data_IF_301705565086
#
_entry.id   IF_301705565086
#
_cell.length_a   1.000
_cell.length_b   1.000
_cell.length_c   1.000
_cell.angle_alpha   90.00
_cell.angle_beta   90.00
_cell.angle_gamma   90.00
#
_symmetry.space_group_name_H-M   'P 1'
#
loop_
_entity.id
_entity.type
_entity.pdbx_description
1 polymer ?
#
# COMPACT_ATOMS: atom_id res chain seq x y z
N UNK A 1 40.07 -54.84 -32.22
CA UNK A 1 39.33 -53.89 -33.46
C UNK A 1 39.44 -52.54 -32.82
N UNK A 2 39.78 -51.50 -34.23
CA UNK A 2 39.93 -50.37 -34.73
C UNK A 2 40.69 -49.43 -33.42
N UNK A 3 42.23 -49.29 -33.98
CA UNK A 3 43.05 -48.15 -34.54
C UNK A 3 42.70 -46.19 -34.14
N UNK A 4 43.47 -46.02 -33.72
CA UNK A 4 44.17 -44.97 -34.15
C UNK A 4 43.96 -43.13 -34.34
N UNK A 5 44.51 -42.79 -33.08
CA UNK A 5 45.33 -41.28 -34.16
C UNK A 5 44.55 -40.22 -33.99
N UNK A 6 45.81 -39.12 -33.41
CA UNK A 6 45.75 -37.68 -33.98
C UNK A 6 45.21 -35.95 -33.42
N UNK A 7 45.93 -35.69 -32.87
CA UNK A 7 46.33 -34.30 -32.84
C UNK A 7 45.32 -33.45 -32.19
N UNK A 8 45.83 -32.36 -31.14
CA UNK A 8 46.01 -30.66 -31.43
C UNK A 8 45.84 -29.69 -31.20
N UNK A 9 46.40 -28.24 -30.28
CA UNK A 9 46.36 -27.39 -30.21
C UNK A 9 45.66 -26.66 -29.20
N UNK A 10 46.36 -26.00 -28.30
CA UNK A 10 46.44 -24.79 -27.69
C UNK A 10 45.70 -23.77 -28.16
N UNK A 11 45.42 -22.77 -27.08
CA UNK A 11 45.76 -21.09 -26.81
C UNK A 11 44.60 -20.84 -25.99
N UNK A 12 45.31 -20.43 -24.65
CA UNK A 12 46.38 -19.85 -23.91
C UNK A 12 46.50 -18.56 -24.22
N UNK A 13 46.13 -17.61 -23.25
CA UNK A 13 47.20 -16.90 -23.19
C UNK A 13 46.70 -15.98 -21.47
N UNK A 14 48.08 -16.57 -20.23
CA UNK A 14 48.08 -15.91 -19.22
C UNK A 14 49.49 -15.94 -19.00
N UNK A 15 50.08 -15.13 -19.15
CA UNK A 15 51.23 -14.37 -19.38
C UNK A 15 51.75 -14.25 -17.99
N UNK A 16 52.48 -14.89 -16.99
CA UNK A 16 53.39 -14.59 -15.81
C UNK A 16 54.61 -14.69 -16.56
N UNK A 17 55.88 -13.65 -15.95
CA UNK A 17 57.19 -14.41 -15.94
C UNK A 17 57.62 -13.41 -14.76
N UNK A 18 58.57 -14.57 -14.23
CA UNK A 18 59.18 -14.17 -12.94
C UNK A 18 60.79 -15.07 -13.39
N UNK A 19 61.51 -13.69 -13.05
CA UNK A 19 63.05 -14.27 -12.93
C UNK A 19 63.59 -12.60 -12.97
N UNK A 20 63.88 -12.60 -11.38
CA UNK A 20 64.96 -13.48 -10.69
C UNK A 20 66.57 -12.68 -10.66
N UNK A 21 66.84 -11.72 -9.67
CA UNK A 21 68.69 -11.76 -9.73
C UNK A 21 69.26 -10.49 -10.03
N UNK A 22 69.31 -9.38 -8.50
CA UNK A 22 70.59 -8.85 -8.53
C UNK A 22 71.44 -7.42 -9.05
N UNK A 23 70.95 -7.15 -7.88
CA UNK A 23 72.28 -5.56 -8.24
C UNK A 23 71.79 -4.03 -7.73
N UNK A 24 72.17 -3.61 -7.12
CA UNK A 24 72.64 -2.00 -6.52
C UNK A 24 71.86 -1.05 -6.96
N UNK A 25 71.49 -0.44 -5.90
CA UNK A 25 71.53 1.60 -5.90
C UNK A 25 70.33 2.75 -5.99
N UNK A 26 70.05 3.36 -4.98
CA UNK A 26 69.75 4.76 -4.99
C UNK A 26 68.06 5.25 -5.84
N UNK A 27 67.51 5.77 -4.86
CA UNK A 27 67.46 7.17 -5.34
C UNK A 27 65.41 7.32 -5.78
N UNK A 28 64.67 7.50 -4.35
CA UNK A 28 63.62 8.19 -4.51
C UNK A 28 62.38 8.17 -5.71
N UNK A 29 61.27 8.62 -5.06
CA UNK A 29 60.08 8.54 -5.50
C UNK A 29 58.90 8.33 -5.21
N UNK A 30 57.89 8.85 -4.45
CA UNK A 30 56.45 9.06 -4.87
C UNK A 30 55.42 7.22 -4.61
N UNK A 31 54.82 7.26 -3.33
CA UNK A 31 54.05 6.13 -3.26
C UNK A 31 52.73 7.15 -3.59
N UNK A 32 52.18 6.47 -4.65
CA UNK A 32 50.52 6.45 -5.06
C UNK A 32 50.12 4.94 -4.58
N UNK A 33 48.77 5.06 -3.63
CA UNK A 33 47.70 3.54 -3.45
C UNK A 33 47.35 3.24 -4.96
N UNK A 34 47.57 2.36 -5.12
CA UNK A 34 46.92 1.31 -6.52
C UNK A 34 45.78 1.33 -5.20
N UNK A 35 44.91 1.54 -5.77
CA UNK A 35 43.30 1.43 -4.89
C UNK A 35 42.80 0.26 -6.21
N UNK A 36 42.67 -1.10 -5.55
CA UNK A 36 41.79 -1.83 -6.04
C UNK A 36 40.74 -2.19 -5.40
N UNK A 37 39.67 -1.34 -5.68
CA UNK A 37 38.43 -1.58 -5.60
C UNK A 37 37.34 -2.13 -6.19
N UNK A 38 37.18 -3.74 -6.23
CA UNK A 38 35.95 -4.52 -6.95
C UNK A 38 34.99 -3.92 -5.97
N UNK A 39 34.74 -2.48 -6.44
CA UNK A 39 33.00 -1.99 -5.77
C UNK A 39 32.18 -2.70 -6.78
N UNK A 40 31.28 -3.85 -5.93
CA UNK A 40 30.32 -4.05 -6.45
C UNK A 40 29.24 -2.47 -6.74
N UNK A 41 29.11 -2.45 -7.54
CA UNK A 41 28.16 -1.43 -7.31
C UNK A 41 27.25 -1.31 -6.23
N UNK A 42 27.06 -0.53 -5.33
CA UNK A 42 26.25 -0.30 -4.41
C UNK A 42 24.60 0.24 -5.07
N UNK A 43 24.05 -0.63 -5.04
CA UNK A 43 22.45 -0.47 -5.97
C UNK A 43 22.30 0.86 -5.08
N UNK A 44 21.78 1.50 -5.33
CA UNK A 44 21.84 2.99 -5.16
C UNK A 44 20.24 2.89 -4.94
N UNK A 45 19.35 3.18 -4.33
CA UNK A 45 18.10 2.54 -3.95
C UNK A 45 17.39 3.96 -4.39
N UNK A 46 16.33 3.93 -5.47
CA UNK A 46 15.91 5.26 -5.54
C UNK A 46 14.71 5.80 -5.29
N UNK A 47 14.82 6.76 -4.53
CA UNK A 47 13.55 7.79 -3.55
C UNK A 47 12.63 7.57 -4.78
N UNK A 48 12.46 8.32 -5.82
CA UNK A 48 11.81 8.35 -6.81
C UNK A 48 12.66 7.77 -8.43
N UNK A 49 12.12 6.76 -9.34
CA UNK A 49 13.61 7.19 -10.16
C UNK A 49 13.40 7.82 -11.13
N UNK A 50 14.62 8.27 -11.44
CA UNK A 50 15.10 8.95 -12.21
C UNK A 50 14.26 9.53 -13.37
N UNK A 51 13.09 10.33 -13.80
CA UNK A 51 12.06 10.41 -14.22
C UNK A 51 12.93 11.15 -16.36
N UNK A 52 12.45 9.91 -17.37
CA UNK A 52 12.77 10.65 -18.43
C UNK A 52 11.31 10.44 -18.76
N UNK A 53 10.27 12.08 -18.64
CA UNK A 53 9.01 11.42 -19.21
C UNK A 53 8.86 11.55 -21.18
N UNK A 54 8.58 10.43 -21.37
CA UNK A 54 7.79 9.96 -22.70
C UNK A 54 6.29 10.63 -22.44
N UNK A 55 5.78 11.14 -23.66
CA UNK A 55 4.59 11.53 -23.74
C UNK A 55 3.86 9.84 -23.97
N UNK A 56 2.87 9.71 -23.58
CA UNK A 56 1.99 8.67 -24.27
C UNK A 56 1.81 8.14 -25.46
N UNK A 57 1.64 9.86 -26.40
CA UNK A 57 1.86 9.77 -28.00
C UNK A 57 2.80 9.10 -28.57
N UNK A 58 4.31 9.00 -27.82
CA UNK A 58 5.47 8.82 -27.99
C UNK A 58 5.52 7.35 -27.90
N UNK A 59 4.59 6.25 -27.19
CA UNK A 59 4.72 5.30 -26.48
C UNK A 59 4.15 4.26 -27.69
N UNK A 60 4.88 2.79 -28.21
CA UNK A 60 4.05 2.17 -29.14
C UNK A 60 3.29 1.56 -28.33
N UNK A 61 1.79 1.31 -29.16
CA UNK A 61 1.01 0.79 -28.80
C UNK A 61 0.98 -0.69 -27.74
N UNK A 62 1.99 -1.60 -27.81
CA UNK A 62 2.55 -3.07 -26.98
C UNK A 62 2.87 -2.51 -25.67
N UNK A 63 3.41 -1.19 -25.44
CA UNK A 63 3.02 -0.76 -24.11
C UNK A 63 1.98 -0.77 -22.96
N UNK A 64 1.13 -0.37 -23.75
CA UNK A 64 -0.07 -0.77 -23.19
C UNK A 64 -0.39 -1.94 -22.96
N UNK A 65 -0.61 -3.15 -24.10
CA UNK A 65 -0.74 -4.35 -24.10
C UNK A 65 -0.15 -4.98 -22.56
N UNK A 66 1.27 -4.93 -22.54
CA UNK A 66 1.63 -5.13 -21.31
C UNK A 66 1.71 -4.68 -20.04
N UNK A 67 1.94 -3.60 -20.14
CA UNK A 67 1.14 -3.01 -18.70
C UNK A 67 -0.33 -3.67 -17.90
N UNK A 68 -0.89 -3.91 -19.40
CA UNK A 68 -2.01 -4.19 -19.00
C UNK A 68 -1.89 -5.80 -18.34
N UNK A 69 -1.27 -6.95 -19.06
CA UNK A 69 -1.07 -8.29 -18.80
C UNK A 69 -0.03 -8.20 -17.62
N UNK A 70 0.64 -7.37 -17.03
CA UNK A 70 1.15 -7.33 -15.90
C UNK A 70 -0.14 -6.46 -15.06
N UNK A 71 -0.47 -5.46 -15.29
CA UNK A 71 -1.49 -5.30 -13.98
C UNK A 71 -2.63 -6.62 -13.62
N UNK A 72 -2.78 -7.05 -14.54
CA UNK A 72 -3.75 -8.66 -14.71
C UNK A 72 -3.40 -9.68 -13.90
N UNK A 73 -2.14 -9.43 -13.70
CA UNK A 73 -1.37 -10.77 -13.26
C UNK A 73 -0.97 -10.56 -11.56
N UNK A 74 -0.68 -8.85 -11.41
CA UNK A 74 -0.48 -8.81 -10.06
C UNK A 74 -1.74 -8.19 -9.27
N UNK A 75 -3.16 -8.71 -9.66
CA UNK A 75 -4.47 -8.58 -9.40
C UNK A 75 -4.99 -10.32 -9.16
N UNK A 76 -3.65 -11.04 -9.71
CA UNK A 76 -4.20 -12.73 -9.63
C UNK A 76 -5.23 -12.96 -10.78
N UNK A 77 -4.63 -12.54 -12.13
CA UNK A 77 -5.75 -13.21 -13.16
C UNK A 77 -4.49 -14.19 -13.78
N UNK A 78 -5.02 -14.41 -14.62
CA UNK A 78 -4.08 -15.58 -15.63
C UNK A 78 -2.80 -14.92 -16.50
N UNK A 79 -1.82 -15.81 -16.57
CA UNK A 79 -0.49 -15.13 -17.10
C UNK A 79 -0.45 -15.38 -18.85
N UNK A 80 -1.91 -15.99 -19.55
CA UNK A 80 -1.63 -15.47 -20.93
C UNK A 80 -2.93 -15.39 -21.25
N UNK A 81 -2.87 -14.35 -22.49
CA UNK A 81 -4.23 -13.57 -22.95
C UNK A 81 -3.81 -13.70 -24.24
N UNK A 82 -5.10 -13.28 -24.76
CA UNK A 82 -5.16 -13.14 -26.47
C UNK A 82 -4.42 -12.40 -26.86
N UNK A 83 -2.82 -12.60 -27.37
CA UNK A 83 -2.00 -12.09 -28.46
C UNK A 83 -0.87 -11.39 -27.21
N UNK A 84 -0.97 -12.06 -25.84
CA UNK A 84 0.30 -11.74 -24.88
C UNK A 84 0.10 -12.89 -23.74
N UNK A 85 1.51 -12.83 -23.85
CA UNK A 85 1.51 -14.03 -22.35
C UNK A 85 3.27 -13.90 -21.80
N UNK A 86 3.18 -14.35 -20.80
CA UNK A 86 4.71 -14.52 -19.95
C UNK A 86 5.19 -15.84 -20.29
N UNK A 87 6.33 -15.88 -20.56
CA UNK A 87 7.46 -16.90 -21.16
C UNK A 87 7.62 -17.62 -19.71
N UNK A 88 7.11 -18.70 -19.95
CA UNK A 88 7.28 -20.20 -18.82
C UNK A 88 8.68 -20.52 -18.67
N UNK A 89 9.55 -19.86 -19.01
CA UNK A 89 10.75 -20.31 -18.92
C UNK A 89 11.90 -19.13 -18.90
N UNK A 90 11.14 -18.16 -18.37
CA UNK A 90 11.43 -16.79 -17.90
C UNK A 90 11.12 -16.38 -16.57
N UNK A 91 12.14 -15.44 -16.05
CA UNK A 91 12.10 -14.65 -14.90
C UNK A 91 11.01 -13.76 -14.49
N UNK A 92 10.44 -14.62 -13.44
CA UNK A 92 8.82 -13.10 -13.38
C UNK A 92 8.80 -12.78 -11.86
N UNK A 93 9.80 -12.02 -11.22
CA UNK A 93 9.09 -11.80 -9.58
C UNK A 93 7.76 -11.29 -9.27
N UNK A 94 6.63 -10.17 -10.28
CA UNK A 94 5.90 -10.06 -10.00
C UNK A 94 4.72 -11.43 -10.06
N UNK A 95 5.29 -12.66 -10.20
CA UNK A 95 4.18 -13.79 -9.56
C UNK A 95 3.93 -14.68 -8.47
N UNK A 96 5.22 -13.89 -7.94
CA UNK A 96 5.56 -14.44 -6.73
C UNK A 96 5.57 -13.20 -5.45
N UNK A 97 4.50 -12.07 -6.01
CA UNK A 97 4.59 -11.30 -4.90
C UNK A 97 3.12 -11.97 -3.58
N UNK A 98 3.35 -11.87 -2.70
CA UNK A 98 2.23 -12.84 -1.63
C UNK A 98 1.11 -11.61 -1.69
N UNK A 99 0.85 -10.73 -2.05
CA UNK A 99 -0.37 -9.29 -1.89
C UNK A 99 -1.08 -9.52 -3.50
N UNK A 100 -2.11 -9.87 -3.85
CA UNK A 100 -2.59 -9.83 -4.83
C UNK A 100 -3.65 -8.27 -4.63
N UNK A 101 -3.33 -7.51 -5.48
CA UNK A 101 -4.21 -6.09 -5.98
C UNK A 101 -5.09 -6.07 -6.21
N UNK A 102 -6.22 -7.37 -6.15
CA UNK A 102 -7.29 -7.12 -5.80
C UNK A 102 -8.38 -6.12 -5.52
N UNK A 103 -8.64 -5.12 -5.60
CA UNK A 103 -9.38 -3.76 -5.11
C UNK A 103 -8.84 -2.63 -5.11
N UNK A 104 -7.57 -2.66 -5.73
CA UNK A 104 -6.50 -1.54 -6.08
C UNK A 104 -7.06 -0.92 -7.21
N UNK A 105 -7.30 0.36 -6.94
CA UNK A 105 -7.30 1.02 -8.87
C UNK A 105 -5.80 1.62 -9.02
N UNK A 106 -5.29 1.83 -10.33
CA UNK A 106 -3.91 2.06 -10.95
C UNK A 106 -4.66 3.58 -11.07
N UNK A 107 -4.12 4.37 -10.47
CA UNK A 107 -4.50 5.87 -10.02
C UNK A 107 -3.34 6.54 -11.00
N UNK A 108 -1.89 6.34 -11.15
CA UNK A 108 -1.39 6.66 -12.43
C UNK A 108 -0.19 5.61 -12.66
N UNK A 109 0.06 5.48 -13.87
CA UNK A 109 1.31 5.08 -14.26
C UNK A 109 2.66 5.49 -14.62
N UNK A 110 3.67 5.60 -14.27
CA UNK A 110 5.14 6.59 -14.56
C UNK A 110 5.96 5.14 -15.34
N UNK A 111 5.58 6.03 -16.84
CA UNK A 111 6.82 5.63 -17.51
C UNK A 111 8.54 6.01 -17.40
N UNK A 112 9.70 5.31 -16.70
CA UNK A 112 10.53 5.92 -16.52
C UNK A 112 11.52 5.83 -17.47
N UNK A 113 11.49 4.43 -18.25
CA UNK A 113 12.26 4.21 -19.36
C UNK A 113 11.74 3.25 -20.20
N UNK A 114 12.10 3.27 -21.75
CA UNK A 114 11.96 2.87 -22.91
C UNK A 114 12.76 2.42 -23.61
N UNK A 115 13.28 1.65 -24.08
CA UNK A 115 14.05 1.22 -25.42
C UNK A 115 13.55 -0.02 -26.07
N UNK A 116 13.59 -0.02 -27.40
CA UNK A 116 13.37 -0.77 -28.06
C UNK A 116 14.91 -1.36 -28.75
N UNK A 117 15.40 -2.33 -29.40
CA UNK A 117 15.79 -3.21 -30.41
C UNK A 117 15.38 -4.31 -31.28
N UNK A 118 15.80 -3.69 -32.47
CA UNK A 118 15.17 -4.46 -33.92
C UNK A 118 16.20 -5.44 -34.20
N UNK A 119 15.78 -6.78 -34.04
CA UNK A 119 16.62 -7.69 -34.54
C UNK A 119 16.58 -8.25 -35.97
N UNK A 120 17.28 -9.28 -36.27
CA UNK A 120 16.98 -10.08 -37.64
C UNK A 120 15.27 -10.42 -37.83
N UNK A 121 14.74 -10.60 -38.43
CA UNK A 121 13.60 -10.99 -38.51
C UNK A 121 12.24 -10.89 -37.70
N UNK A 122 12.23 -9.73 -38.56
CA UNK A 122 10.53 -9.12 -37.87
C UNK A 122 9.91 -8.91 -36.67
N UNK A 123 11.35 -9.57 -35.31
CA UNK A 123 10.79 -9.37 -34.03
C UNK A 123 11.48 -7.90 -33.20
N UNK A 124 10.76 -7.49 -32.58
CA UNK A 124 11.50 -6.36 -31.67
C UNK A 124 11.89 -6.52 -30.53
N UNK A 125 12.45 -6.30 -29.70
CA UNK A 125 12.75 -6.42 -28.16
C UNK A 125 12.19 -5.00 -27.85
N UNK A 126 12.04 -5.43 -26.69
CA UNK A 126 11.73 -4.04 -25.47
C UNK A 126 12.27 -4.16 -24.14
N UNK A 127 12.63 -2.88 -23.38
CA UNK A 127 13.14 -3.05 -22.57
C UNK A 127 12.16 -1.56 -21.82
N UNK A 128 10.94 -1.81 -20.74
CA UNK A 128 10.56 -1.08 -20.24
C UNK A 128 10.25 -1.05 -19.14
N UNK A 129 10.79 0.27 -18.07
CA UNK A 129 10.38 0.25 -16.62
C UNK A 129 9.58 1.42 -16.35
N UNK A 130 8.64 1.17 -15.30
CA UNK A 130 7.76 1.98 -15.45
C UNK A 130 7.36 1.98 -13.92
N UNK A 131 6.69 2.65 -13.03
CA UNK A 131 6.18 2.92 -11.54
C UNK A 131 4.53 3.24 -11.48
N UNK A 132 4.23 1.88 -11.04
CA UNK A 132 2.60 1.77 -10.74
C UNK A 132 2.06 2.07 -9.64
N UNK A 133 1.26 2.85 -9.49
CA UNK A 133 1.00 3.60 -8.04
C UNK A 133 -0.87 2.75 -8.12
N UNK A 134 -0.76 2.11 -7.04
CA UNK A 134 -1.65 1.40 -6.60
C UNK A 134 -2.76 2.10 -5.29
N UNK A 135 -4.18 2.26 -5.27
CA UNK A 135 -5.02 3.08 -3.96
C UNK A 135 -6.47 2.32 -4.25
N UNK A 136 -6.69 1.43 -2.76
CA UNK A 136 -8.07 1.13 -2.51
C UNK A 136 -9.15 1.83 -2.03
N UNK A 137 -10.25 1.44 -1.61
CA UNK A 137 -11.04 2.25 -1.44
C UNK A 137 -11.28 2.66 0.27
N UNK A 138 -9.81 2.03 1.15
CA UNK A 138 -9.54 2.91 2.40
C UNK A 138 -8.50 3.66 2.04
N UNK A 139 -7.99 3.95 1.38
CA UNK A 139 -6.62 4.64 0.66
C UNK A 139 -5.79 3.96 1.20
N UNK A 140 -5.35 2.75 1.14
CA UNK A 140 -4.22 1.98 1.27
C UNK A 140 -3.50 2.62 -0.15
N UNK A 141 -2.22 2.55 -0.38
CA UNK A 141 -1.43 3.03 -1.33
C UNK A 141 -0.20 1.92 -1.78
N UNK A 142 0.06 1.96 -2.63
CA UNK A 142 1.26 1.30 -2.91
C UNK A 142 1.50 1.69 -4.70
N UNK A 143 3.15 1.90 -4.40
CA UNK A 143 4.37 2.15 -5.93
C UNK A 143 4.68 1.20 -5.76
N UNK A 144 4.93 0.70 -7.13
CA UNK A 144 5.64 -0.68 -7.47
C UNK A 144 6.32 -0.24 -8.88
N UNK A 145 8.00 -0.13 -8.56
CA UNK A 145 8.59 -0.02 -9.41
C UNK A 145 8.91 -1.61 -10.43
N UNK A 146 8.31 -1.33 -11.64
CA UNK A 146 8.52 -2.33 -12.65
C UNK A 146 9.57 -2.43 -13.43
N UNK A 147 10.09 -3.21 -13.57
CA UNK A 147 11.05 -3.79 -15.20
C UNK A 147 10.35 -4.85 -15.94
N UNK A 148 10.07 -4.85 -17.43
CA UNK A 148 9.79 -5.75 -17.94
C UNK A 148 10.71 -5.83 -19.40
N UNK A 149 11.23 -7.06 -20.04
CA UNK A 149 11.59 -7.61 -21.01
C UNK A 149 11.19 -8.19 -21.96
N UNK A 150 10.46 -7.75 -22.85
CA UNK A 150 9.52 -8.27 -23.88
C UNK A 150 9.67 -8.27 -25.53
N UNK A 151 9.66 -9.17 -26.10
CA UNK A 151 9.53 -9.38 -27.47
C UNK A 151 8.17 -9.03 -28.25
N UNK A 152 8.49 -8.92 -29.57
CA UNK A 152 6.92 -8.37 -30.28
C UNK A 152 7.22 -8.89 -31.27
N UNK A 153 6.03 -10.06 -32.17
CA UNK A 153 6.32 -10.49 -32.98
C UNK A 153 4.54 -10.63 -33.75
N UNK A 154 4.56 -9.40 -34.52
CA UNK A 154 3.61 -8.82 -35.58
C UNK A 154 2.60 -8.89 -34.58
N UNK A 155 1.68 -9.71 -34.00
CA UNK A 155 0.52 -9.56 -33.33
C UNK A 155 0.59 -10.20 -31.54
N UNK A 156 1.70 -10.97 -31.71
CA UNK A 156 2.14 -11.58 -30.47
C UNK A 156 3.10 -11.36 -29.59
N UNK A 157 2.87 -10.76 -28.07
CA UNK A 157 3.92 -10.35 -27.24
C UNK A 157 4.31 -11.52 -26.43
N UNK A 158 5.55 -11.19 -26.14
CA UNK A 158 5.58 -12.48 -24.96
C UNK A 158 7.00 -11.57 -24.27
N UNK A 159 6.21 -11.52 -22.66
CA UNK A 159 6.96 -10.99 -21.46
C UNK A 159 8.05 -12.04 -21.32
N UNK A 160 9.48 -12.07 -21.23
CA UNK A 160 10.36 -12.71 -21.36
C UNK A 160 10.73 -12.43 -19.50
N UNK A 161 11.17 -11.16 -18.99
CA UNK A 161 11.62 -11.00 -17.76
C UNK A 161 10.86 -10.05 -17.07
N UNK A 162 10.24 -10.12 -15.60
CA UNK A 162 9.45 -9.00 -14.98
C UNK A 162 10.04 -9.05 -14.06
N UNK A 163 10.85 -7.85 -13.39
CA UNK A 163 11.43 -7.93 -11.95
C UNK A 163 10.25 -6.53 -10.96
N UNK A 164 10.06 -6.53 -9.65
CA UNK A 164 9.20 -5.38 -9.01
C UNK A 164 9.76 -4.96 -8.21
N UNK A 165 10.27 -3.39 -7.66
CA UNK A 165 10.23 -3.51 -6.30
C UNK A 165 9.24 -2.51 -6.15
N UNK A 166 8.63 -2.79 -4.80
CA UNK A 166 8.04 -1.81 -3.36
C UNK A 166 9.12 -0.25 -3.67
N UNK A 167 8.55 0.90 -4.39
CA UNK A 167 9.31 1.98 -3.53
C UNK A 167 9.31 2.34 -2.29
N UNK A 168 10.24 2.96 -1.68
CA UNK A 168 9.92 3.24 -0.38
C UNK A 168 9.57 4.43 -0.60
N UNK A 169 8.46 5.02 0.72
CA UNK A 169 7.54 5.77 0.83
C UNK A 169 8.20 6.63 1.95
N UNK A 170 9.60 7.63 2.20
CA UNK A 170 10.15 8.40 3.48
C UNK A 170 9.17 8.81 4.63
N UNK A 171 7.93 9.01 3.86
CA UNK A 171 6.58 9.96 4.29
C UNK A 171 5.62 8.99 4.49
N UNK A 172 5.55 8.16 4.76
CA UNK A 172 3.96 7.14 4.71
C UNK A 172 2.76 7.87 5.60
N UNK A 173 1.71 7.85 5.20
CA UNK A 173 0.26 7.97 5.33
C UNK A 173 0.28 7.28 6.59
N UNK A 174 -0.14 8.06 8.07
CA UNK A 174 -0.38 7.16 9.23
C UNK A 174 -1.44 7.75 9.57
N UNK A 175 -2.82 6.70 10.00
CA UNK A 175 -3.77 6.96 10.59
C UNK A 175 -4.13 6.10 12.02
N UNK A 176 -4.72 6.55 12.99
CA UNK A 176 -4.71 6.39 14.12
C UNK A 176 -6.06 6.33 14.36
N UNK A 177 -6.23 5.31 15.57
CA UNK A 177 -7.46 5.44 16.11
C UNK A 177 -7.67 4.76 17.73
N UNK A 178 -8.38 5.63 18.62
CA UNK A 178 -8.22 5.02 20.15
C UNK A 178 -9.83 4.10 20.28
N UNK A 179 -9.81 3.25 20.23
CA UNK A 179 -10.90 2.26 20.28
C UNK A 179 -11.14 1.45 21.79
N UNK A 180 -12.34 1.41 22.19
CA UNK A 180 -12.41 0.85 23.83
C UNK A 180 -11.94 -0.88 23.90
N UNK A 181 -11.70 -0.71 24.90
CA UNK A 181 -10.41 -2.56 25.04
C UNK A 181 -11.61 -3.78 24.76
N UNK A 182 -12.47 -3.20 25.56
CA UNK A 182 -13.69 -4.28 25.11
C UNK A 182 -14.23 -4.41 23.93
N UNK A 183 -14.60 -3.77 23.02
CA UNK A 183 -14.99 -3.55 21.61
C UNK A 183 -13.68 -4.47 20.88
N UNK A 184 -12.41 -4.22 21.30
CA UNK A 184 -10.91 -4.79 20.69
C UNK A 184 -11.31 -6.11 20.85
N UNK A 185 -11.37 -6.76 21.79
CA UNK A 185 -11.35 -8.09 22.54
C UNK A 185 -12.91 -8.99 22.61
N UNK A 186 -13.73 -8.46 22.02
CA UNK A 186 -15.15 -9.13 21.49
C UNK A 186 -14.67 -9.40 19.93
N UNK A 187 -13.86 -9.05 19.37
CA UNK A 187 -13.53 -9.40 17.55
C UNK A 187 -13.15 -10.54 17.52
N UNK A 188 -13.72 -11.31 16.13
CA UNK A 188 -13.02 -12.65 15.61
C UNK A 188 -11.69 -12.19 15.41
N UNK A 189 -10.77 -13.61 15.86
CA UNK A 189 -9.25 -13.26 15.49
C UNK A 189 -9.16 -13.10 13.78
N UNK A 190 -9.65 -13.73 13.17
CA UNK A 190 -10.32 -13.31 11.98
C UNK A 190 -9.55 -11.78 11.60
N UNK A 191 -10.39 -10.80 12.36
CA UNK A 191 -10.65 -9.19 12.19
C UNK A 191 -9.06 -9.02 12.33
N UNK A 192 -8.94 -9.63 13.72
CA UNK A 192 -7.29 -8.88 13.99
C UNK A 192 -6.28 -9.27 12.82
N UNK A 193 -6.33 -10.36 12.36
CA UNK A 193 -5.48 -11.25 11.20
C UNK A 193 -5.43 -10.38 9.68
N UNK A 194 -5.99 -9.64 9.11
CA UNK A 194 -6.56 -8.91 8.06
C UNK A 194 -6.11 -7.38 8.35
N UNK A 195 -5.35 -6.41 7.33
CA UNK A 195 -4.91 -5.15 7.46
C UNK A 195 -6.49 -4.33 7.53
N UNK A 196 -7.03 -4.75 6.45
CA UNK A 196 -8.22 -4.16 5.99
C UNK A 196 -9.62 -4.35 7.08
N UNK A 197 -9.47 -5.72 7.83
CA UNK A 197 -10.87 -5.59 8.63
C UNK A 197 -10.48 -4.94 9.90
N UNK A 198 -8.97 -4.88 9.92
CA UNK A 198 -8.39 -4.22 11.59
C UNK A 198 -8.72 -2.93 11.57
N UNK A 199 -8.59 -2.26 10.34
CA UNK A 199 -8.63 -0.95 9.62
C UNK A 199 -10.44 -0.44 9.86
N UNK A 200 -11.15 -1.37 9.22
CA UNK A 200 -12.58 -1.12 8.97
C UNK A 200 -13.08 -1.11 10.24
N UNK A 201 -13.10 -2.03 10.72
CA UNK A 201 -13.25 -2.14 12.77
C UNK A 201 -12.97 -0.78 13.05
N UNK A 202 -11.62 -0.39 13.25
CA UNK A 202 -10.89 0.66 14.33
C UNK A 202 -11.69 1.92 13.77
N UNK A 203 -12.06 1.84 12.78
CA UNK A 203 -12.98 3.13 11.86
C UNK A 203 -13.91 2.99 12.60
N UNK A 204 -14.89 2.31 12.78
CA UNK A 204 -16.40 1.74 13.29
C UNK A 204 -16.49 2.21 14.43
N UNK A 205 -15.58 1.25 15.76
CA UNK A 205 -15.44 1.36 17.14
C UNK A 205 -14.85 2.66 17.76
N UNK A 206 -14.24 3.31 16.42
CA UNK A 206 -13.14 4.36 16.81
C UNK A 206 -13.60 5.59 18.00
N UNK A 207 -13.37 5.75 18.72
CA UNK A 207 -14.19 7.18 19.75
C UNK A 207 -14.21 8.29 19.53
N UNK A 208 -15.05 8.98 19.35
CA UNK A 208 -15.25 10.57 18.25
C UNK A 208 -14.19 11.21 19.21
N UNK A 209 -13.16 11.36 18.36
CA UNK A 209 -12.27 12.56 18.98
C UNK A 209 -12.26 13.96 18.81
N UNK A 210 -13.40 14.52 18.24
CA UNK A 210 -14.32 15.49 17.86
C UNK A 210 -14.57 16.12 19.23
N UNK A 211 -14.03 17.45 20.07
CA UNK A 211 -14.53 18.12 20.87
C UNK A 211 -15.93 18.68 20.56
N UNK A 212 -16.76 17.97 21.50
CA UNK A 212 -18.36 19.29 21.53
C UNK A 212 -18.24 20.35 22.41
N UNK A 213 -19.18 21.38 22.04
CA UNK A 213 -18.75 22.57 22.39
C UNK A 213 -18.92 22.60 24.04
N UNK A 214 -19.50 21.42 24.63
CA UNK A 214 -19.37 21.49 26.17
C UNK A 214 -17.60 21.02 26.48
N UNK A 215 -17.28 20.07 25.62
CA UNK A 215 -15.81 19.85 25.70
C UNK A 215 -14.98 21.02 25.74
N UNK A 216 -15.07 21.71 24.58
CA UNK A 216 -14.04 23.04 24.15
C UNK A 216 -14.30 24.23 25.60
N UNK A 217 -15.73 24.22 25.65
CA UNK A 217 -15.86 25.44 26.72
C UNK A 217 -14.93 24.74 28.17
N UNK A 218 -14.95 23.41 28.73
CA UNK A 218 -14.26 22.93 29.52
C UNK A 218 -12.99 23.07 29.43
N UNK A 219 -12.40 22.52 28.21
CA UNK A 219 -11.02 22.64 28.46
C UNK A 219 -10.29 23.97 27.73
N UNK A 220 -11.12 25.20 27.65
CA UNK A 220 -10.33 26.35 27.76
C UNK A 220 -10.75 26.98 29.18
N UNK A 221 -12.00 26.71 30.01
CA UNK A 221 -12.22 27.10 31.48
C UNK A 221 -10.35 26.30 31.77
N UNK A 222 -10.38 25.12 31.82
CA UNK A 222 -9.07 24.56 32.30
C UNK A 222 -7.55 25.40 32.11
N UNK A 223 -7.58 25.74 30.39
CA UNK A 223 -6.20 26.64 30.16
C UNK A 223 -6.63 27.98 31.21
N UNK A 224 -7.16 28.47 31.56
CA UNK A 224 -7.55 29.95 32.21
C UNK A 224 -7.43 29.64 33.78
N UNK A 225 -7.51 28.11 34.09
CA UNK A 225 -6.85 28.41 35.34
C UNK A 225 -5.53 28.07 36.11
N UNK A 226 -4.80 29.10 37.68
CA UNK A 226 -3.96 29.04 37.90
C UNK A 226 -3.30 27.37 38.47
N UNK A 227 -2.25 27.03 38.84
CA UNK A 227 -1.63 25.47 39.16
C UNK A 227 -2.45 25.04 39.91
N UNK A 228 -2.94 25.98 41.31
CA UNK A 228 -3.65 25.32 42.07
C UNK A 228 -5.15 25.28 41.72
N UNK A 229 -5.54 25.69 40.87
CA UNK A 229 -6.75 25.51 40.58
C UNK A 229 -7.27 24.23 39.80
N UNK A 230 -6.07 24.16 38.88
CA UNK A 230 -5.72 22.72 38.43
C UNK A 230 -5.83 21.53 39.60
N UNK A 231 -5.03 21.67 40.42
CA UNK A 231 -4.51 20.69 41.27
C UNK A 231 -6.04 19.83 41.79
N UNK A 232 -7.29 20.80 41.96
CA UNK A 232 -8.60 20.84 42.24
C UNK A 232 -9.16 20.68 41.75
N UNK A 233 -9.21 20.99 40.12
CA UNK A 233 -9.92 20.42 38.66
C UNK A 233 -9.80 19.54 38.88
N UNK A 234 -11.07 18.54 39.18
CA UNK A 234 -11.74 17.21 38.66
C UNK A 234 -12.44 17.21 36.71
N UNK A 235 -11.55 16.73 36.45
CA UNK A 235 -11.84 16.88 34.53
C UNK A 235 -13.46 15.81 34.51
N UNK A 236 -13.91 15.35 35.81
CA UNK A 236 -14.48 14.27 35.81
C UNK A 236 -14.02 12.61 34.99
N UNK A 237 -12.82 13.22 34.20
CA UNK A 237 -12.57 12.17 33.16
C UNK A 237 -11.93 10.92 33.86
N UNK A 238 -12.41 9.77 33.67
CA UNK A 238 -11.87 8.63 34.60
C UNK A 238 -11.47 8.11 33.45
N UNK A 239 -10.06 7.52 34.18
CA UNK A 239 -9.56 6.63 33.16
C UNK A 239 -9.94 4.84 32.73
N UNK A 240 -10.02 5.03 31.44
CA UNK A 240 -10.46 3.48 31.16
C UNK A 240 -9.61 2.72 29.73
N UNK A 241 -10.16 2.00 29.71
CA UNK A 241 -8.97 0.62 28.79
C UNK A 241 -9.34 0.71 27.80
N UNK A 242 -8.12 1.65 26.68
CA UNK A 242 -7.88 1.54 25.45
C UNK A 242 -7.26 0.47 24.32
N UNK A 243 -7.38 1.01 23.26
CA UNK A 243 -6.11 0.08 22.19
C UNK A 243 -6.17 1.67 21.43
N UNK A 244 -4.92 1.31 20.86
CA UNK A 244 -4.53 2.44 19.95
C UNK A 244 -3.78 1.96 19.02
N UNK A 245 -4.86 1.96 17.84
CA UNK A 245 -4.24 1.30 16.51
C UNK A 245 -3.85 1.89 15.73
N UNK A 246 -3.27 2.15 15.38
CA UNK A 246 -2.13 2.47 14.19
C UNK A 246 -1.71 2.03 12.74
N UNK A 247 -1.96 2.16 12.06
CA UNK A 247 -1.84 1.97 10.11
C UNK A 247 -1.48 2.22 9.51
N UNK A 248 -0.05 2.27 8.84
CA UNK A 248 0.71 2.45 8.29
C UNK A 248 0.01 2.21 6.40
N UNK A 249 -0.41 3.40 6.20
CA UNK A 249 -1.51 3.00 4.70
C UNK A 249 -0.51 3.41 3.65
N UNK A 250 0.21 3.33 3.39
CA UNK A 250 1.62 3.10 2.22
C UNK A 250 2.06 1.45 2.90
N UNK A 251 2.19 0.45 1.96
CA UNK A 251 2.49 -1.10 1.60
C UNK A 251 4.53 -0.32 1.84
N UNK A 252 4.53 -0.98 2.96
CA UNK A 252 6.31 -1.23 3.18
C UNK A 252 6.91 -2.21 2.81
N UNK A 253 8.27 -1.89 2.61
CA UNK A 253 9.13 -3.29 2.37
C UNK A 253 9.21 -3.42 3.08
N UNK A 254 10.19 -4.78 3.01
CA UNK A 254 10.54 -5.90 4.32
C UNK A 254 11.82 -5.35 5.02
N UNK A 255 12.39 -3.90 4.86
CA UNK A 255 13.49 -3.82 5.53
C UNK A 255 12.89 -2.45 6.16
N UNK A 256 11.69 -1.77 5.68
CA UNK A 256 11.03 -0.89 6.34
C UNK A 256 11.14 -1.66 8.23
N UNK A 257 10.99 -0.05 9.03
CA UNK A 257 10.67 -0.76 10.31
C UNK A 257 9.55 0.75 10.76
N UNK A 258 8.96 0.23 11.34
CA UNK A 258 7.85 0.75 11.91
C UNK A 258 7.58 0.60 13.70
N UNK A 259 7.64 1.56 13.84
CA UNK A 259 7.54 1.57 15.62
C UNK A 259 6.34 2.48 16.07
N UNK A 260 5.76 2.56 17.17
CA UNK A 260 4.60 3.09 17.50
C UNK A 260 5.60 3.01 19.24
N UNK A 261 5.56 3.96 20.02
CA UNK A 261 6.00 4.75 21.02
C UNK A 261 5.01 5.42 21.79
N UNK A 262 5.00 5.73 22.88
CA UNK A 262 4.71 6.63 24.16
C UNK A 262 5.34 7.56 24.68
N UNK A 263 5.39 8.57 24.57
CA UNK A 263 6.20 10.04 25.06
C UNK A 263 6.51 9.98 26.98
N UNK A 264 5.78 8.97 27.78
CA UNK A 264 5.82 8.80 29.03
C UNK A 264 5.89 7.48 29.09
N UNK A 265 6.75 6.49 29.62
CA UNK A 265 6.76 5.08 29.99
C UNK A 265 5.99 4.72 31.01
N UNK A 266 5.68 6.15 32.28
CA UNK A 266 4.85 5.85 33.45
C UNK A 266 3.89 6.16 34.07
N UNK A 267 2.90 6.84 32.85
CA UNK A 267 1.65 7.17 33.18
C UNK A 267 0.40 6.61 32.41
N UNK A 268 0.23 5.83 31.42
CA UNK A 268 -0.71 4.61 31.42
C UNK A 268 0.48 3.78 31.62
N UNK A 269 -0.89 2.67 32.49
CA UNK A 269 -0.68 1.61 32.45
C UNK A 269 -0.56 0.85 31.61
N UNK A 270 0.21 1.09 30.29
CA UNK A 270 0.43 0.46 28.99
C UNK A 270 0.96 -0.79 29.42
N UNK A 271 -0.13 -1.95 29.14
CA UNK A 271 0.30 -3.30 29.40
C UNK A 271 1.72 -3.38 29.14
N UNK A 272 3.00 -3.88 29.11
CA UNK A 272 4.20 -4.13 28.13
C UNK A 272 3.92 -5.48 27.78
N UNK A 273 2.94 -6.21 27.95
CA UNK A 273 2.82 -7.58 27.23
C UNK A 273 1.61 -7.37 26.10
N UNK A 274 0.91 -6.10 25.96
CA UNK A 274 0.41 -5.89 24.75
C UNK A 274 0.52 -4.48 24.17
N UNK A 275 1.85 -4.38 23.91
CA UNK A 275 3.09 -3.63 23.24
C UNK A 275 3.06 -4.74 21.47
N UNK A 276 1.89 -4.91 21.08
CA UNK A 276 2.19 -6.02 19.88
C UNK A 276 2.63 -5.16 18.93
N UNK A 277 4.09 -5.08 18.52
CA UNK A 277 4.43 -4.57 16.76
C UNK A 277 4.18 -5.81 16.35
N UNK A 278 3.59 -5.77 15.20
CA UNK A 278 3.81 -6.49 13.60
C UNK A 278 2.17 -7.22 13.25
N UNK A 279 1.80 -7.05 12.34
CA UNK A 279 1.43 -8.06 11.57
C UNK A 279 1.32 -7.70 10.25
N UNK A 280 2.10 -8.06 9.39
CA UNK A 280 2.67 -7.73 8.09
C UNK A 280 1.17 -8.73 7.19
N UNK A 281 0.57 -7.88 6.75
CA UNK A 281 -0.23 -8.19 5.52
C UNK A 281 0.44 -8.34 4.72
N UNK A 282 1.29 -8.48 4.06
CA UNK A 282 2.34 -8.79 2.31
C UNK A 282 3.10 -7.67 2.40
N UNK A 283 3.14 -6.64 3.61
CA UNK A 283 3.89 -5.23 3.37
C UNK A 283 2.91 -4.24 4.23
N UNK A 284 1.89 -4.47 4.15
CA UNK A 284 0.86 -3.64 5.13
C UNK A 284 1.23 -3.52 6.73
N UNK A 285 1.14 -2.38 7.07
CA UNK A 285 1.63 -2.47 8.83
C UNK A 285 0.85 -1.38 9.67
N UNK A 286 0.44 -2.53 11.11
CA UNK A 286 -0.09 -1.58 12.11
C UNK A 286 0.70 -2.45 13.10
N UNK A 287 0.01 -1.42 14.04
CA UNK A 287 0.96 -1.57 15.41
C UNK A 287 -0.45 -1.19 16.37
N UNK A 288 -0.27 -1.67 17.78
CA UNK A 288 -1.09 -1.64 18.62
C UNK A 288 -0.85 -1.52 20.21
N UNK A 289 -1.61 -0.69 20.66
CA UNK A 289 -1.05 -0.11 22.40
C UNK A 289 -2.07 -0.17 22.54
N UNK A 290 -2.16 -1.32 23.69
CA UNK A 290 -3.30 -1.18 24.55
C UNK A 290 -3.02 -0.70 26.44
N UNK A 291 -3.67 -0.21 26.73
CA UNK A 291 -3.43 1.04 28.01
C UNK A 291 -4.30 1.66 28.44
N UNK A 292 -4.91 1.75 29.62
CA UNK A 292 -5.49 2.80 30.76
C UNK A 292 -5.10 4.05 30.85
N UNK A 293 -5.89 4.65 29.97
CA UNK A 293 -5.75 6.30 30.21
C UNK A 293 -6.99 7.14 29.68
N UNK A 294 -7.16 8.58 30.05
CA UNK A 294 -7.99 8.95 30.07
C UNK A 294 -8.04 9.91 28.44
N UNK A 295 -9.16 10.27 27.90
CA UNK A 295 -9.13 11.22 26.84
C UNK A 295 -9.59 12.73 26.89
N UNK A 296 -10.03 12.68 28.02
CA UNK A 296 -10.30 14.24 28.74
C UNK A 296 -9.75 14.85 29.81
N UNK A 297 -8.51 14.09 30.27
CA UNK A 297 -7.89 14.70 31.13
C UNK A 297 -6.33 15.41 30.76
N UNK A 298 -7.03 16.96 31.05
CA UNK A 298 -6.40 17.84 30.10
C UNK A 298 -4.61 17.91 31.26
N UNK A 299 -4.34 17.70 32.02
CA UNK A 299 -3.13 17.62 32.28
C UNK A 299 -2.75 16.48 32.47
N UNK A 300 -3.31 15.40 31.86
CA UNK A 300 -3.03 14.36 31.73
C UNK A 300 -2.91 13.66 30.55
N UNK A 301 -2.09 14.54 29.49
CA UNK A 301 -2.04 14.28 27.95
C UNK A 301 -1.26 13.02 27.83
N UNK A 302 -1.25 12.52 27.00
CA UNK A 302 -0.30 10.95 26.29
C UNK A 302 0.28 10.98 24.92
N UNK A 303 1.11 10.95 24.50
CA UNK A 303 1.33 11.53 23.55
C UNK A 303 1.74 9.81 22.66
N UNK A 304 1.12 9.48 21.48
CA UNK A 304 1.83 8.73 20.63
C UNK A 304 2.66 9.01 19.50
N UNK A 305 3.65 8.14 19.35
CA UNK A 305 4.75 8.86 18.57
C UNK A 305 4.83 7.49 17.83
N UNK A 306 4.76 7.88 16.45
CA UNK A 306 5.29 6.56 15.29
C UNK A 306 6.56 7.44 14.83
N UNK A 307 7.79 6.57 14.80
CA UNK A 307 8.60 6.28 14.43
C UNK A 307 9.09 5.20 13.09
N UNK A 308 9.74 5.80 12.16
CA UNK A 308 9.60 5.15 11.04
C UNK A 308 11.01 5.57 10.17
N UNK A 309 11.54 3.81 9.40
CA UNK A 309 12.51 3.79 8.83
C UNK A 309 12.02 2.97 7.86
N UNK A 310 12.58 3.99 6.54
CA UNK A 310 12.07 3.52 5.15
C UNK A 310 13.03 1.84 4.81
N UNK A 311 13.79 1.58 5.18
CA UNK A 311 14.63 0.98 4.48
C UNK A 311 15.96 0.78 3.94
N UNK A 312 15.50 2.50 3.41
CA UNK A 312 16.49 2.79 1.92
C UNK A 312 17.87 2.98 2.02
N UNK A 313 17.92 3.11 3.23
CA UNK A 313 19.52 3.19 3.57
C UNK A 313 19.80 1.66 4.68
N UNK A 314 20.13 0.56 3.91
CA UNK A 314 20.22 -0.72 5.15
C UNK A 314 21.72 -0.41 6.45
N UNK A 315 22.42 0.50 6.03
CA UNK A 315 23.26 0.79 7.15
C UNK A 315 22.78 2.03 8.01
N UNK A 316 22.30 2.59 7.83
CA UNK A 316 21.36 3.36 8.80
C UNK A 316 20.34 2.75 9.38
N UNK A 317 20.49 2.74 10.73
CA UNK A 317 19.20 1.92 11.28
C UNK A 317 18.01 3.32 12.48
N UNK A 318 19.16 4.26 12.00
CA UNK A 318 17.44 5.45 12.63
C UNK A 318 16.34 5.57 12.27
N UNK A 319 15.30 5.53 13.25
CA UNK A 319 14.06 5.69 12.70
C UNK A 319 13.63 7.72 13.44
N UNK A 320 13.01 7.67 12.77
CA UNK A 320 12.62 9.22 11.97
C UNK A 320 11.20 9.32 12.77
N UNK A 321 10.90 10.57 13.54
CA UNK A 321 9.50 10.66 13.69
C UNK A 321 8.07 11.16 12.59
N UNK A 322 7.29 10.20 12.34
CA UNK A 322 6.23 10.33 11.32
C UNK A 322 4.74 10.83 11.34
N UNK A 323 4.61 10.05 12.80
CA UNK A 323 3.48 11.08 13.15
C UNK A 323 3.37 11.52 14.97
N UNK A 324 2.81 12.31 15.70
CA UNK A 324 2.60 12.03 17.03
C UNK A 324 0.64 12.30 16.70
N UNK A 325 0.45 11.64 17.83
CA UNK A 325 -0.95 11.72 17.93
C UNK A 325 -1.33 11.86 19.91
N UNK A 326 -2.37 12.26 20.10
CA UNK A 326 -2.95 12.61 21.52
C UNK A 326 -3.88 11.91 22.16
N UNK A 327 -3.90 11.59 23.05
CA UNK A 327 -4.69 10.54 23.99
C UNK A 327 -6.04 11.79 24.09
N UNK A 328 -5.85 12.93 23.76
CA UNK A 328 -6.50 13.87 24.00
C UNK A 328 -7.77 14.19 22.84
N UNK A 329 -8.90 14.27 22.74
CA UNK A 329 -9.59 15.03 21.99
C UNK A 329 -8.97 15.94 20.51
N UNK A 330 -9.00 16.50 19.98
CA UNK A 330 -8.44 17.47 18.93
C UNK A 330 -9.04 18.79 19.36
N UNK A 331 -9.23 19.56 20.39
CA UNK A 331 -9.40 20.66 20.75
C UNK A 331 -8.72 21.88 19.98
N UNK A 332 -7.25 21.41 19.16
CA UNK A 332 -7.07 22.30 18.10
C UNK A 332 -7.31 21.95 16.95
N UNK A 333 -8.05 21.19 16.67
CA UNK A 333 -8.28 20.80 14.86
C UNK A 333 -8.29 21.62 13.99
N UNK A 334 -8.68 23.16 14.22
CA UNK A 334 -8.62 24.68 13.34
C UNK A 334 -7.32 24.67 12.77
N UNK A 335 -6.30 24.06 13.34
CA UNK A 335 -4.84 24.92 12.74
C UNK A 335 -4.32 23.74 12.29
N UNK A 336 -4.41 22.33 11.91
CA UNK A 336 -3.53 21.06 11.28
C UNK A 336 -4.36 20.99 10.04
N UNK A 337 -3.52 21.21 9.20
CA UNK A 337 -3.47 20.59 7.76
C UNK A 337 -3.31 19.70 7.75
N UNK A 338 -3.98 18.47 7.26
CA UNK A 338 -3.09 16.71 6.66
C UNK A 338 -1.87 17.21 6.17
N UNK A 339 -0.93 17.02 6.58
CA UNK A 339 0.49 17.09 5.15
C UNK A 339 -0.66 16.17 3.77
N UNK A 340 -0.58 17.21 2.84
CA UNK A 340 -0.86 16.29 1.30
C UNK A 340 0.21 15.30 1.51
N UNK A 341 -0.22 14.27 0.37
CA UNK A 341 0.82 13.42 -0.14
C UNK A 341 1.84 13.93 -1.05
N UNK A 342 3.05 14.28 -0.44
CA UNK A 342 3.87 14.97 -1.14
C UNK A 342 4.21 14.66 -3.10
N UNK A 343 3.38 13.16 -3.31
CA UNK A 343 3.23 12.38 -4.79
C UNK A 343 2.84 12.90 -5.65
N UNK A 344 1.44 13.36 -4.74
CA UNK A 344 0.26 14.06 -5.26
C UNK A 344 0.08 15.79 -5.08
N UNK A 345 0.90 16.38 -4.20
CA UNK A 345 0.62 17.23 -4.44
C UNK A 345 2.08 17.78 -5.56
N UNK A 346 2.84 17.56 -6.09
CA UNK A 346 3.79 17.78 -6.92
C UNK A 346 3.01 17.47 -7.76
N UNK A 347 2.64 16.61 -8.28
CA UNK A 347 1.30 16.24 -9.28
C UNK A 347 0.42 16.81 -9.74
N UNK A 348 -0.41 17.82 -8.69
CA UNK A 348 -1.25 18.73 -8.86
C UNK A 348 -0.89 19.84 -9.12
N UNK A 349 0.67 20.29 -8.48
CA UNK A 349 1.14 21.35 -9.02
C UNK A 349 1.90 21.76 -9.92
N UNK A 350 1.95 20.77 -10.80
CA UNK A 350 3.01 20.65 -12.02
C UNK A 350 2.11 20.37 -13.47
N UNK A 351 0.65 19.94 -12.93
CA UNK A 351 -0.12 19.77 -14.51
C UNK A 351 0.30 18.54 -15.38
N UNK A 352 0.81 17.39 -14.91
CA UNK A 352 1.00 16.36 -15.62
C UNK A 352 0.78 15.07 -15.41
N UNK A 353 -0.65 15.11 -15.18
CA UNK A 353 -1.20 14.01 -15.43
C UNK A 353 -1.30 13.69 -16.67
N UNK A 354 -0.83 12.66 -17.09
CA UNK A 354 -1.43 12.27 -18.85
C UNK A 354 -2.65 12.09 -18.93
N UNK A 355 -2.64 13.15 -19.73
CA UNK A 355 -3.63 13.63 -20.30
C UNK A 355 -4.50 11.99 -20.78
N UNK A 356 -5.05 11.16 -20.04
CA UNK A 356 -6.21 11.04 -20.66
C UNK A 356 -7.43 11.72 -20.52
N UNK A 357 -7.51 12.60 -21.35
CA UNK A 357 -8.28 14.26 -21.14
C UNK A 357 -8.67 14.83 -20.09
N UNK A 358 -8.70 16.04 -20.08
CA UNK A 358 -9.15 17.05 -19.15
C UNK A 358 -10.93 16.28 -18.90
N UNK A 359 -11.38 16.28 -18.10
CA UNK A 359 -13.04 16.35 -18.44
C UNK A 359 -13.51 17.82 -18.19
N UNK A 360 -13.83 18.54 -19.22
CA UNK A 360 -14.59 20.18 -19.57
C UNK A 360 -14.88 20.52 -18.68
N UNK A 361 -14.34 22.10 -18.74
CA UNK A 361 -15.30 23.07 -17.95
C UNK A 361 -16.42 22.50 -17.68
N UNK A 362 -16.99 22.60 -16.47
CA UNK A 362 -18.51 22.96 -15.47
C UNK A 362 -19.38 23.79 -16.10
N UNK A 363 -20.23 23.43 -17.48
CA UNK A 363 -21.01 23.71 -17.71
C UNK A 363 -21.54 23.48 -18.93
N UNK A 364 -22.77 22.66 -18.91
CA UNK A 364 -23.83 22.11 -19.64
C UNK A 364 -23.19 21.00 -21.22
N UNK A 365 -23.12 19.78 -20.71
CA UNK A 365 -24.05 18.62 -20.88
C UNK A 365 -23.57 17.32 -21.12
N UNK A 366 -24.30 17.02 -19.83
CA UNK A 366 -24.55 15.14 -19.02
C UNK A 366 -23.94 14.15 -20.32
N UNK A 367 -22.94 13.61 -18.95
CA UNK A 367 -22.09 11.70 -19.13
C UNK A 367 -22.18 11.45 -18.01
N UNK A 368 -23.50 11.16 -17.07
CA UNK A 368 -23.23 11.08 -15.87
C UNK A 368 -22.98 9.44 -15.68
N UNK A 369 -21.67 8.62 -15.25
CA UNK A 369 -21.03 7.60 -15.11
C UNK A 369 -20.78 7.13 -13.74
N UNK A 370 -20.11 5.92 -13.30
CA UNK A 370 -20.57 5.39 -12.24
C UNK A 370 -19.85 5.84 -11.16
N UNK A 371 -18.67 6.28 -11.20
CA UNK A 371 -17.88 7.11 -10.20
C UNK A 371 -17.68 8.45 -9.55
N UNK A 372 -19.14 9.21 -10.00
CA UNK A 372 -19.10 10.64 -9.80
C UNK A 372 -20.64 9.84 -9.13
N UNK A 373 -20.95 8.63 -9.03
CA UNK A 373 -22.04 8.22 -8.42
C UNK A 373 -22.07 7.45 -7.12
N UNK A 374 -21.01 7.19 -5.86
CA UNK A 374 -20.62 6.77 -5.15
C UNK A 374 -20.89 5.09 -4.80
N UNK A 375 -19.80 4.24 -5.59
CA UNK A 375 -20.01 3.09 -4.86
C UNK A 375 -19.32 2.41 -3.68
N UNK A 376 -20.65 2.84 -2.81
CA UNK A 376 -20.53 2.15 -1.40
C UNK A 376 -20.42 0.80 -0.95
N UNK A 377 -19.24 -0.07 -0.80
CA UNK A 377 -19.38 -1.67 -0.56
C UNK A 377 -20.19 -1.35 0.78
N UNK A 378 -21.54 -2.32 0.55
CA UNK A 378 -22.31 -2.18 1.56
C UNK A 378 -21.45 -3.47 2.61
N UNK A 379 -21.76 -3.11 4.23
CA UNK A 379 -21.87 -4.27 4.82
C UNK A 379 -23.16 -4.79 5.53
N UNK A 380 -23.36 -6.27 4.81
CA UNK A 380 -24.66 -6.95 5.51
C UNK A 380 -24.60 -7.15 7.28
N UNK A 381 -23.80 -6.36 8.07
CA UNK A 381 -23.15 -6.61 9.18
C UNK A 381 -24.46 -5.39 9.53
N UNK A 382 -23.97 -4.14 9.31
CA UNK A 382 -24.48 -2.65 9.50
C UNK A 382 -26.12 -3.01 8.40
N UNK A 383 -26.89 -2.52 9.76
CA UNK A 383 -28.62 -2.57 9.76
C UNK A 383 -28.90 -1.69 8.52
N UNK A 384 -27.91 -0.72 7.67
CA UNK A 384 -28.58 0.16 7.15
C UNK A 384 -28.09 -0.39 5.48
N UNK A 385 -27.22 -0.77 5.52
CA UNK A 385 -26.72 -1.32 3.87
C UNK A 385 -27.32 -2.66 3.87
N UNK A 386 -27.75 -3.46 5.13
CA UNK A 386 -28.36 -4.95 5.26
C UNK A 386 -29.78 -4.49 5.10
N UNK A 387 -30.25 -3.76 4.40
CA UNK A 387 -32.06 -3.08 4.33
C UNK A 387 -31.25 -3.03 2.51
N UNK A 388 -30.59 -2.22 1.77
CA UNK A 388 -30.29 -1.67 0.77
C UNK A 388 -30.33 -3.40 -0.20
N UNK A 389 -29.53 -4.34 0.94
CA UNK A 389 -29.34 -5.83 0.01
C UNK A 389 -30.52 -6.13 -0.08
N UNK A 390 -31.11 -6.42 1.00
CA UNK A 390 -32.83 -7.25 1.24
C UNK A 390 -33.40 -6.46 0.27
N UNK A 391 -33.40 -5.07 0.21
CA UNK A 391 -34.39 -4.41 -0.86
C UNK A 391 -34.06 -4.98 -2.14
N UNK A 392 -32.73 -5.04 -2.46
CA UNK A 392 -32.72 -5.33 -3.69
C UNK A 392 -32.84 -6.83 -4.34
N UNK A 393 -31.99 -7.82 -3.62
CA UNK A 393 -33.08 -9.27 -3.66
C UNK A 393 -34.56 -9.10 -3.41
N UNK A 394 -35.45 -8.39 -2.99
CA UNK A 394 -36.46 -8.40 -3.16
C UNK A 394 -36.88 -7.80 -4.32
N UNK A 395 -36.60 -6.73 -4.61
CA UNK A 395 -36.93 -6.16 -6.04
C UNK A 395 -36.54 -7.24 -7.08
N UNK A 396 -35.93 -8.74 -7.06
CA UNK A 396 -35.51 -9.28 -8.36
C UNK A 396 -36.08 -10.75 -8.02
N UNK A 397 -36.84 -10.70 -6.71
CA UNK A 397 -37.69 -11.44 -6.23
C UNK A 397 -36.73 -12.93 -5.50
N UNK A 398 -35.71 -12.34 -5.17
CA UNK A 398 -35.19 -13.50 -4.01
C UNK A 398 -35.20 -13.74 -2.65
N UNK A 399 -35.84 -12.23 -2.22
CA UNK A 399 -35.97 -12.23 -1.08
C UNK A 399 -37.60 -11.47 -0.38
N UNK A 400 -38.35 -12.41 0.27
CA UNK A 400 -39.58 -12.19 0.42
C UNK A 400 -40.10 -11.92 1.37
N UNK A 401 -39.26 -12.13 2.85
CA UNK A 401 -39.54 -11.27 3.99
C UNK A 401 -39.47 -10.11 4.24
N UNK A 402 -39.76 -9.33 5.24
CA UNK A 402 -39.72 -7.66 5.62
C UNK A 402 -38.21 -7.38 5.71
N UNK A 403 -38.09 -6.47 4.89
CA UNK A 403 -36.47 -5.44 4.82
C UNK A 403 -36.61 -4.80 6.27
N UNK A 404 -36.11 -5.52 7.19
CA UNK A 404 -35.69 -4.95 8.64
C UNK A 404 -33.92 -4.77 9.11
N UNK A 405 -33.08 -4.68 8.17
CA UNK A 405 -32.01 -4.65 8.15
C UNK A 405 -31.29 -5.78 9.29
N UNK A 406 -31.93 -6.85 9.86
CA UNK A 406 -31.19 -7.92 10.13
C UNK A 406 -30.84 -8.90 9.21
N UNK A 407 -29.39 -9.06 8.70
CA UNK A 407 -28.88 -10.12 7.53
C UNK A 407 -29.14 -11.62 8.49
N UNK A 408 -29.90 -11.89 8.52
CA UNK A 408 -30.10 -13.49 9.19
C UNK A 408 -30.51 -14.37 8.26
N UNK A 409 -30.80 -15.77 8.69
CA UNK A 409 -30.97 -16.73 8.05
C UNK A 409 -31.64 -16.73 6.74
N UNK A 410 -32.95 -16.30 6.61
CA UNK A 410 -33.73 -15.65 5.32
C UNK A 410 -33.04 -15.12 4.05
N UNK A 411 -32.24 -13.79 5.03
CA UNK A 411 -30.99 -12.61 4.20
C UNK A 411 -30.11 -13.67 3.29
N UNK A 412 -29.17 -14.72 4.26
CA UNK A 412 -28.48 -15.36 3.23
C UNK A 412 -29.30 -16.77 2.50
N UNK A 413 -29.82 -17.13 2.86
CA UNK A 413 -30.87 -18.06 1.86
C UNK A 413 -31.05 -17.14 0.50
N UNK A 414 -31.87 -16.04 0.32
CA UNK A 414 -32.00 -15.30 -0.44
C UNK A 414 -30.53 -14.68 -1.33
N UNK A 415 -29.69 -14.57 -0.36
CA UNK A 415 -28.31 -14.39 -0.93
C UNK A 415 -27.60 -15.38 -2.09
N UNK A 416 -27.66 -16.89 -1.32
CA UNK A 416 -27.36 -17.91 -2.13
C UNK A 416 -27.74 -18.01 -3.04
N UNK A 417 -29.34 -18.20 -3.26
CA UNK A 417 -30.10 -18.39 -4.15
C UNK A 417 -29.96 -17.14 -5.88
N UNK A 418 -29.57 -16.05 -5.36
CA UNK A 418 -29.53 -15.05 -6.16
C UNK A 418 -28.06 -15.45 -6.67
N UNK A 419 -27.46 -15.41 -5.79
CA UNK A 419 -25.75 -16.39 -6.35
C UNK A 419 -25.61 -17.44 -7.30
N UNK A 420 -26.62 -18.46 -6.63
CA UNK A 420 -26.27 -19.63 -7.82
C UNK A 420 -26.88 -19.00 -9.30
N UNK A 421 -28.32 -18.47 -9.21
CA UNK A 421 -28.99 -18.05 -10.33
C UNK A 421 -28.21 -17.20 -10.96
N UNK A 422 -27.41 -16.41 -10.71
CA UNK A 422 -25.87 -15.23 -11.52
C UNK A 422 -24.38 -15.67 -11.92
N UNK A 423 -24.38 -17.58 -11.55
CA UNK A 423 -23.48 -17.89 -11.75
C UNK A 423 -22.14 -17.30 -10.39
N UNK A 424 -22.30 -17.38 -9.57
CA UNK A 424 -21.46 -16.68 -8.35
C UNK A 424 -21.25 -17.70 -7.42
N UNK A 425 -20.74 -18.24 -6.55
CA UNK A 425 -20.35 -18.98 -5.86
C UNK A 425 -21.14 -19.40 -4.48
N UNK A 426 -22.15 -19.96 -4.78
CA UNK A 426 -23.68 -20.47 -3.63
C UNK A 426 -23.43 -20.22 -2.04
N UNK A 427 -22.11 -19.50 -1.73
CA UNK A 427 -22.50 -19.73 -0.32
C UNK A 427 -22.97 -18.11 0.22
N UNK A 428 -22.68 -18.08 1.70
CA UNK A 428 -23.61 -16.74 2.35
C UNK A 428 -22.79 -15.49 2.47
N UNK A 429 -21.83 -15.57 1.81
CA UNK A 429 -20.43 -14.57 2.05
C UNK A 429 -21.18 -13.49 0.95
N UNK A 430 -21.12 -12.56 1.57
CA UNK A 430 -20.78 -11.13 0.79
C UNK A 430 -19.80 -10.95 0.33
N UNK A 431 -19.26 -10.20 -0.61
CA UNK A 431 -18.55 -9.93 -1.24
C UNK A 431 -18.49 -8.70 -2.44
N UNK A 432 -17.49 -7.91 -3.16
CA UNK A 432 -17.81 -6.91 -4.04
C UNK A 432 -18.10 -7.51 -5.20
N UNK A 433 -18.22 -8.85 -5.87
CA UNK A 433 -18.32 -9.23 -7.11
C UNK A 433 -19.83 -9.75 -6.96
N UNK A 434 -20.17 -10.08 -5.43
CA UNK A 434 -21.76 -10.35 -5.34
C UNK A 434 -22.27 -9.14 -5.49
N UNK A 435 -21.96 -7.67 -4.58
CA UNK A 435 -22.68 -6.44 -4.92
C UNK A 435 -22.55 -6.11 -5.99
N UNK A 436 -21.44 -6.05 -7.21
CA UNK A 436 -21.58 -5.65 -8.66
C UNK A 436 -23.06 -6.36 -9.53
N UNK A 437 -23.07 -7.59 -9.24
CA UNK A 437 -23.55 -8.39 -9.66
C UNK A 437 -25.56 -8.58 -9.38
N UNK A 438 -25.53 -7.69 -8.37
CA UNK A 438 -26.85 -7.74 -7.30
C UNK A 438 -27.57 -6.68 -7.71
N UNK A 439 -26.67 -5.31 -7.74
CA UNK A 439 -26.82 -3.68 -8.03
C UNK A 439 -26.48 -3.47 -9.39
N UNK A 440 -26.29 -4.43 -10.10
CA UNK A 440 -25.89 -4.25 -11.97
C UNK A 440 -27.06 -3.41 -12.41
N UNK A 441 -27.31 -2.35 -12.99
CA UNK A 441 -28.03 -1.49 -13.60
C UNK A 441 -28.99 -0.57 -12.39
N UNK A 442 -29.20 -0.76 -10.66
CA UNK A 442 -29.34 0.25 -9.91
C UNK A 442 -28.56 1.35 -9.85
N UNK A 443 -27.36 1.21 -10.25
CA UNK A 443 -26.66 2.15 -9.99
C UNK A 443 -25.71 2.47 -8.53
N UNK A 444 -25.41 1.12 -8.09
CA UNK A 444 -24.90 1.15 -7.09
C UNK A 444 -23.39 -0.19 -7.03
#
# INVERSE_FOLDING_TARGET
>A
MLKRNILMVSCLFMLCFLFACVGTDTGGGGVQPVTSSNAVPEKRIELLPQRVFMDRQDLPGDVEHVLAAIINVMRGGEEKMPGIGFDPQGEHQILNDPFAFRGFDVKFIDIIFFKTEKALDRVRYALLECGLYFEDDIGRAAYIKIAADYAVSGKEIIIARTEYEILPNPNPVIKAFIVPRQAFEEMPVETRTSFRALYLMASQHAVDMTPTDQDKARYDQFRQMSMFQRLRFSSGARPRSYCVLVFCMNRLRPESRFLVSVSKDDEPTIDSTSRFHFRNDAGWVAGLLAGTFSIDAYDKEVFFHVLFNSGIDPSNMDMKPVARFSSLKNYHAAQRTEPENPYIKEFKERGMALNLTPARSLSDQNFAGPVEKGEVFLNPALAKDAKMIQQELKGLGYYTMKIDGAFGKGSRRALKAFKQANGLPADARWDLNTQKVLFKGSGL
#
